data_IF_250372218152
#
_entry.id   IF_250372218152
#
_cell.length_a   1.000
_cell.length_b   1.000
_cell.length_c   1.000
_cell.angle_alpha   90.00
_cell.angle_beta   90.00
_cell.angle_gamma   90.00
#
_symmetry.space_group_name_H-M   'P 1'
#
loop_
_entity.id
_entity.type
_entity.pdbx_description
1 polymer ?
#
# COMPACT_ATOMS: atom_id res chain seq x y z
N UNK A 1 -11.84 -23.74 2.69
CA UNK A 1 -11.29 -22.32 1.32
C UNK A 1 -9.65 -22.08 1.33
N UNK A 2 -9.61 -22.43 0.32
CA UNK A 2 -8.20 -21.59 -0.03
C UNK A 2 -8.26 -20.10 0.10
N UNK A 3 -7.98 -19.56 1.12
CA UNK A 3 -7.73 -17.90 0.51
C UNK A 3 -7.38 -17.07 -0.46
N UNK A 4 -6.73 -17.87 -1.13
CA UNK A 4 -5.61 -17.51 -1.87
C UNK A 4 -6.99 -17.04 -3.40
N UNK A 5 -7.57 -18.27 -3.25
CA UNK A 5 -8.71 -18.21 -4.14
C UNK A 5 -9.53 -16.34 -4.42
N UNK A 6 -9.53 -15.83 -3.43
CA UNK A 6 -9.79 -14.60 -3.67
C UNK A 6 -9.32 -13.45 -4.17
N UNK A 7 -7.94 -13.58 -4.37
CA UNK A 7 -6.90 -12.58 -5.11
C UNK A 7 -7.48 -12.69 -6.62
N UNK A 8 -7.56 -10.85 -6.88
CA UNK A 8 -8.25 -10.69 -8.22
C UNK A 8 -6.38 -11.53 -8.88
N UNK A 9 -7.46 -11.86 -10.34
CA UNK A 9 -6.78 -12.14 -11.23
C UNK A 9 -5.88 -12.01 -12.07
N UNK A 10 -7.08 -10.36 -12.27
CA UNK A 10 -6.76 -9.36 -13.72
C UNK A 10 -7.23 -7.73 -13.44
N UNK A 11 -6.97 -6.94 -13.76
CA UNK A 11 -7.20 -5.36 -13.68
C UNK A 11 -8.65 -5.24 -13.63
N UNK A 12 -8.80 -5.97 -13.99
CA UNK A 12 -10.67 -5.63 -14.46
C UNK A 12 -11.39 -6.86 -13.37
N UNK A 13 -10.88 -7.86 -12.53
CA UNK A 13 -11.55 -8.87 -11.80
C UNK A 13 -12.57 -8.02 -10.73
N UNK A 14 -14.03 -7.38 -10.68
CA UNK A 14 -14.71 -7.71 -10.07
C UNK A 14 -15.26 -8.14 -9.27
N UNK A 15 -15.55 -9.02 -10.05
CA UNK A 15 -16.44 -10.39 -9.14
C UNK A 15 -15.00 -10.98 -8.10
N UNK A 16 -14.12 -11.11 -8.02
CA UNK A 16 -13.03 -11.25 -6.92
C UNK A 16 -13.04 -10.16 -5.73
N UNK A 17 -13.31 -9.09 -6.10
CA UNK A 17 -13.41 -7.77 -5.30
C UNK A 17 -14.14 -7.95 -4.74
N UNK A 18 -15.82 -7.98 -5.21
CA UNK A 18 -16.93 -8.67 -4.59
C UNK A 18 -16.88 -9.61 -3.17
N UNK A 19 -16.63 -10.61 -3.93
CA UNK A 19 -15.95 -11.88 -2.83
C UNK A 19 -15.25 -11.38 -1.95
N UNK A 20 -14.22 -10.64 -1.61
CA UNK A 20 -13.56 -10.26 -0.45
C UNK A 20 -14.28 -9.23 0.33
N UNK A 21 -15.39 -8.56 -0.08
CA UNK A 21 -16.40 -7.68 0.83
C UNK A 21 -17.32 -8.27 1.83
N UNK A 22 -17.37 -9.85 1.07
CA UNK A 22 -17.92 -10.59 2.28
C UNK A 22 -16.89 -11.07 3.27
N UNK A 23 -16.36 -11.14 3.66
CA UNK A 23 -14.94 -11.85 4.58
C UNK A 23 -14.24 -10.89 5.36
N UNK A 24 -14.06 -10.86 6.88
CA UNK A 24 -14.08 -10.51 7.66
C UNK A 24 -11.98 -9.83 7.56
N UNK A 25 -12.05 -9.00 7.85
CA UNK A 25 -10.49 -8.38 7.93
C UNK A 25 -9.69 -9.33 8.40
N UNK A 26 -10.09 -10.10 9.53
CA UNK A 26 -9.26 -11.49 10.28
C UNK A 26 -9.23 -12.70 9.11
N UNK A 27 -9.90 -12.93 8.55
CA UNK A 27 -9.73 -14.09 7.23
C UNK A 27 -9.03 -13.71 5.90
N UNK A 28 -8.96 -12.50 6.19
CA UNK A 28 -8.20 -11.62 4.57
C UNK A 28 -6.33 -11.86 5.13
N UNK A 29 -5.99 -11.55 6.05
CA UNK A 29 -5.07 -11.15 6.62
C UNK A 29 -3.75 -12.08 5.83
N UNK A 30 -3.92 -13.64 5.60
CA UNK A 30 -2.63 -14.07 4.67
C UNK A 30 -2.59 -13.83 3.37
N UNK A 31 -3.38 -12.78 2.85
CA UNK A 31 -3.65 -12.31 1.68
C UNK A 31 -3.11 -11.01 1.66
N UNK A 32 -2.92 -10.04 2.31
CA UNK A 32 -2.32 -8.78 2.54
C UNK A 32 -1.60 -8.33 1.44
N UNK A 33 -0.71 -8.59 1.30
CA UNK A 33 0.30 -8.39 0.67
C UNK A 33 0.11 -8.76 -0.72
N UNK A 34 -0.65 -9.51 -1.24
CA UNK A 34 -1.04 -10.04 -2.91
C UNK A 34 -1.99 -8.51 -3.09
N UNK A 35 -2.98 -8.30 -1.83
CA UNK A 35 -3.76 -7.42 -2.41
C UNK A 35 -2.83 -6.17 -2.32
N UNK A 36 -2.04 -5.59 -1.70
CA UNK A 36 -1.19 -4.41 -2.08
C UNK A 36 -0.55 -4.60 -3.44
N UNK A 37 -0.27 -5.76 -4.19
CA UNK A 37 0.22 -5.86 -5.48
C UNK A 37 -0.84 -5.05 -6.14
N UNK A 38 -2.33 -4.64 -6.32
CA UNK A 38 -3.11 -4.55 -6.72
C UNK A 38 -3.29 -2.64 -6.49
N UNK A 39 -2.26 -2.52 -5.64
CA UNK A 39 -1.76 -1.09 -6.05
C UNK A 39 -0.45 -0.53 -6.75
N UNK A 40 0.14 -1.39 -7.44
CA UNK A 40 1.34 -0.84 -8.32
C UNK A 40 0.73 0.20 -8.94
N UNK A 41 -0.60 0.05 -9.61
CA UNK A 41 -1.16 0.99 -10.53
C UNK A 41 -2.37 1.50 -10.05
N UNK A 42 -2.66 2.99 -9.67
CA UNK A 42 -4.23 3.09 -9.02
C UNK A 42 -5.10 3.90 -10.62
N UNK A 43 -3.89 3.31 -11.50
CA UNK A 43 -5.19 3.35 -13.26
C UNK A 43 -6.15 1.99 -13.11
N UNK A 44 -5.35 1.14 -12.46
CA UNK A 44 -5.97 -0.01 -12.17
C UNK A 44 -7.09 -0.08 -11.94
N UNK A 45 -8.58 -0.50 -13.10
CA UNK A 45 -9.97 0.08 -12.55
C UNK A 45 -10.63 -0.63 -11.44
N UNK A 46 -9.61 -2.08 -10.71
CA UNK A 46 -9.91 -2.59 -9.24
C UNK A 46 -9.36 -1.96 -8.16
N UNK A 47 -8.07 -0.80 -8.59
CA UNK A 47 -7.32 -0.67 -7.34
C UNK A 47 -8.17 0.26 -6.38
N UNK A 48 -8.76 1.28 -6.58
CA UNK A 48 -9.60 1.44 -5.65
C UNK A 48 -10.44 0.97 -4.61
N UNK A 49 -11.30 -0.32 -5.26
CA UNK A 49 -11.77 -0.86 -4.52
C UNK A 49 -11.09 -1.51 -3.40
N UNK A 50 -9.83 -2.43 -4.08
CA UNK A 50 -8.96 -3.21 -3.33
C UNK A 50 -8.30 -2.04 -2.27
N UNK A 51 -7.80 -0.86 -2.63
CA UNK A 51 -7.53 0.11 -1.40
C UNK A 51 -8.60 0.18 -0.23
N UNK A 52 -9.85 0.52 -0.56
CA UNK A 52 -11.09 0.80 0.61
C UNK A 52 -11.03 -0.75 1.00
N UNK A 53 -10.40 -1.87 0.85
CA UNK A 53 -10.90 -3.39 1.68
C UNK A 53 -9.75 -3.09 2.62
N UNK A 54 -8.10 -2.79 1.71
CA UNK A 54 -7.28 -2.62 2.64
C UNK A 54 -6.77 -1.37 3.68
N UNK A 55 -7.57 -0.59 3.91
CA UNK A 55 -7.56 0.63 4.49
C UNK A 55 -8.32 0.11 6.15
N UNK A 56 -9.10 -1.23 6.17
CA UNK A 56 -9.53 -1.78 7.33
C UNK A 56 -8.47 -2.39 8.05
N UNK A 57 -7.49 -2.82 7.47
CA UNK A 57 -6.30 -4.07 8.08
C UNK A 57 -5.23 -2.73 9.25
N UNK A 58 -5.74 -1.39 8.83
CA UNK A 58 -4.81 -0.65 9.91
C UNK A 58 -3.14 -1.05 9.99
N UNK A 59 -3.15 -1.03 11.25
CA UNK A 59 -1.75 -1.88 11.70
C UNK A 59 -0.84 -3.16 11.45
N UNK A 60 -2.15 -3.76 10.81
CA UNK A 60 -1.63 -5.15 10.19
C UNK A 60 -1.15 -4.95 8.50
N UNK A 61 -1.36 -3.40 8.14
CA UNK A 61 -0.66 -3.18 7.06
C UNK A 61 1.18 -3.03 6.92
N UNK A 62 1.29 -2.69 8.51
CA UNK A 62 2.41 -2.08 8.62
C UNK A 62 4.15 -2.78 7.96
N UNK A 63 3.82 -4.44 8.42
CA UNK A 63 4.68 -5.44 7.96
C UNK A 63 4.80 -5.36 6.60
N UNK A 64 3.30 -5.36 5.63
CA UNK A 64 3.64 -5.17 4.51
C UNK A 64 4.05 -4.04 3.48
N UNK A 65 3.65 -3.11 4.02
CA UNK A 65 3.69 -1.82 3.55
C UNK A 65 5.45 -1.39 3.57
N UNK A 66 5.99 -1.70 4.83
CA UNK A 66 7.31 -1.75 4.95
C UNK A 66 8.36 -2.72 4.43
N UNK A 67 7.93 -3.48 3.04
CA UNK A 67 8.75 -4.89 2.96
C UNK A 67 8.50 -3.69 1.03
N UNK A 68 7.48 -3.06 0.98
CA UNK A 68 6.89 -2.54 -0.34
C UNK A 68 8.39 -1.12 -0.16
N UNK A 69 8.32 -0.40 0.59
CA UNK A 69 9.34 0.91 0.72
C UNK A 69 10.94 0.28 0.56
N UNK A 70 10.75 -0.98 0.85
CA UNK A 70 12.09 -1.26 0.31
C UNK A 70 12.47 -1.97 -1.30
N UNK A 71 11.61 -1.96 -1.96
CA UNK A 71 11.89 -2.77 -3.11
C UNK A 71 12.58 -1.37 -3.94
N UNK A 72 12.55 -2.18 -5.47
CA UNK A 72 13.01 -1.38 -5.96
C UNK A 72 12.36 -0.92 -7.19
N UNK A 73 10.72 -0.89 -6.49
CA UNK A 73 9.31 -0.51 -7.41
C UNK A 73 9.15 0.76 -7.00
N UNK A 74 9.80 1.80 -7.67
CA UNK A 74 9.33 3.37 -6.94
C UNK A 74 8.07 3.76 -7.51
N UNK A 75 7.49 3.49 -8.82
CA UNK A 75 6.08 3.95 -8.97
C UNK A 75 4.91 2.95 -8.42
N UNK A 76 5.05 1.50 -7.67
CA UNK A 76 4.55 1.29 -6.58
C UNK A 76 4.37 1.88 -5.24
N UNK A 77 5.61 2.42 -4.56
CA UNK A 77 6.16 3.53 -3.63
C UNK A 77 5.43 4.22 -3.55
N UNK A 78 5.41 5.55 -5.05
CA UNK A 78 4.46 6.50 -5.29
C UNK A 78 3.06 6.13 -4.73
N UNK A 79 2.72 5.23 -5.59
CA UNK A 79 0.84 4.65 -5.33
C UNK A 79 0.94 4.50 -3.95
N UNK A 80 1.12 3.73 -2.96
CA UNK A 80 1.52 3.30 -1.99
C UNK A 80 1.53 4.84 -1.14
N UNK A 81 2.27 6.18 -1.30
CA UNK A 81 2.56 7.13 -0.60
C UNK A 81 1.33 7.95 -0.93
N UNK A 82 0.68 7.73 -2.05
CA UNK A 82 0.12 9.10 -2.45
C UNK A 82 -1.25 8.48 -2.33
N UNK A 83 -1.66 6.99 -2.22
CA UNK A 83 -3.20 6.27 -2.77
C UNK A 83 -3.04 6.01 -1.17
N UNK A 84 -2.49 5.14 -0.42
CA UNK A 84 -2.95 4.25 0.85
C UNK A 84 -2.59 5.00 2.00
N UNK A 85 -0.85 5.44 2.00
CA UNK A 85 -0.80 6.50 3.62
C UNK A 85 -1.18 7.50 3.79
N UNK A 86 -1.65 8.09 2.91
CA UNK A 86 -1.93 9.61 2.41
C UNK A 86 -3.69 9.10 3.64
N UNK A 87 -4.03 7.98 3.62
CA UNK A 87 -5.88 7.94 3.94
C UNK A 87 -5.90 7.37 5.10
N UNK A 88 -4.27 6.92 5.99
CA UNK A 88 -4.02 6.07 6.91
C UNK A 88 -4.10 6.86 7.92
N UNK A 89 -4.49 6.37 9.34
CA UNK A 89 -4.23 7.51 10.48
C UNK A 89 -2.69 7.97 10.88
N UNK A 90 -2.39 8.68 11.74
CA UNK A 90 -1.23 9.70 11.87
C UNK A 90 -0.31 8.35 12.72
N UNK A 91 -1.15 8.03 13.82
CA UNK A 91 -0.64 7.22 14.79
C UNK A 91 -0.30 5.44 14.27
N UNK A 92 -0.70 5.25 12.85
CA UNK A 92 0.25 4.54 12.27
C UNK A 92 1.42 4.79 11.41
N UNK A 93 1.16 5.77 10.37
CA UNK A 93 2.11 6.02 10.02
C UNK A 93 3.45 6.33 10.42
N UNK A 94 3.49 6.58 11.54
CA UNK A 94 4.78 7.07 12.27
C UNK A 94 5.43 5.47 12.60
N UNK A 95 4.57 4.68 12.63
CA UNK A 95 5.05 3.15 12.50
C UNK A 95 6.55 2.50 11.41
N UNK A 96 6.35 3.39 10.17
CA UNK A 96 7.01 3.70 9.21
C UNK A 96 7.71 5.02 9.12
N UNK A 97 7.80 5.31 9.69
CA UNK A 97 8.99 6.53 10.23
C UNK A 97 10.27 6.36 10.19
N UNK A 98 10.63 5.30 10.12
CA UNK A 98 12.43 4.73 9.74
C UNK A 98 12.57 4.99 8.22
N UNK A 99 11.96 3.87 7.66
CA UNK A 99 11.88 4.06 6.61
C UNK A 99 11.31 4.80 5.27
N UNK A 100 10.80 5.92 5.50
CA UNK A 100 10.37 7.27 5.34
C UNK A 100 11.59 8.26 5.29
N UNK A 101 12.09 8.22 6.76
CA UNK A 101 13.35 8.89 6.80
C UNK A 101 14.36 8.00 5.94
N UNK A 102 14.59 6.95 5.92
CA UNK A 102 15.96 6.57 4.55
C UNK A 102 15.38 7.16 3.23
N UNK A 103 14.11 6.84 2.64
CA UNK A 103 14.14 7.02 1.47
C UNK A 103 14.47 8.90 1.42
N UNK A 104 13.88 10.15 2.12
CA UNK A 104 14.49 11.36 2.05
C UNK A 104 16.13 11.74 2.71
N UNK A 105 17.01 10.26 3.57
CA UNK A 105 18.23 10.74 3.97
C UNK A 105 19.00 9.94 3.36
N UNK A 106 19.01 8.82 2.60
CA UNK A 106 19.28 8.53 1.65
C UNK A 106 18.61 7.64 0.81
N UNK A 107 18.40 8.59 -0.66
CA UNK A 107 17.46 7.70 -1.79
C UNK A 107 18.20 7.03 -2.58
N UNK A 108 17.61 6.22 -2.95
CA UNK A 108 18.46 5.97 -4.35
C UNK A 108 18.51 6.62 -5.46
N UNK A 109 19.10 5.88 -6.61
CA UNK A 109 19.24 7.09 -7.86
C UNK A 109 17.78 6.97 -8.10
N UNK A 110 17.27 6.00 -7.85
CA UNK A 110 16.08 5.94 -9.03
C UNK A 110 14.81 6.96 -8.12
N UNK A 111 15.30 6.55 -6.91
CA UNK A 111 14.17 7.39 -6.24
C UNK A 111 14.29 8.70 -6.20
N UNK A 112 15.25 9.29 -6.49
CA UNK A 112 15.66 10.75 -6.83
C UNK A 112 15.25 11.35 -7.90
N UNK A 113 15.27 10.16 -9.31
CA UNK A 113 14.62 10.38 -9.97
C UNK A 113 13.03 10.84 -10.48
N UNK A 114 12.10 10.44 -9.44
CA UNK A 114 10.71 10.04 -9.30
C UNK A 114 10.19 11.38 -8.46
N UNK A 115 8.86 11.36 -8.79
CA UNK A 115 8.46 12.58 -7.45
C UNK A 115 7.86 12.09 -5.82
N UNK A 116 8.82 10.62 -6.19
CA UNK A 116 8.96 10.16 -4.45
C UNK A 116 9.06 10.74 -2.95
N UNK A 117 10.51 11.75 -3.49
CA UNK A 117 10.63 12.35 -2.23
C UNK A 117 9.82 13.61 -1.37
N UNK A 118 9.29 14.60 -2.58
CA UNK A 118 8.30 15.55 -1.88
C UNK A 118 7.06 14.84 -1.31
N UNK A 119 6.72 13.36 -2.22
CA UNK A 119 5.58 12.66 -1.15
C UNK A 119 5.68 11.88 -0.04
N UNK A 120 6.81 11.63 0.30
CA UNK A 120 7.58 11.50 1.50
C UNK A 120 8.10 12.44 2.76
N UNK A 121 8.30 13.77 2.12
CA UNK A 121 8.65 14.96 2.92
C UNK A 121 6.85 15.56 3.36
N UNK A 122 6.49 15.42 2.63
CA UNK A 122 4.36 15.59 2.77
C UNK A 122 4.12 14.31 3.80
N UNK A 123 4.29 13.53 4.13
CA UNK A 123 4.10 12.63 4.53
C UNK A 123 4.69 12.39 6.22
N UNK A 124 6.19 13.00 6.17
CA UNK A 124 6.66 12.92 7.37
C UNK A 124 6.08 14.32 8.25
N UNK A 125 6.18 15.14 7.35
CA UNK A 125 5.98 16.28 7.83
C UNK A 125 4.31 16.51 8.53
N UNK A 126 3.53 15.64 7.67
CA UNK A 126 2.40 15.44 8.79
C UNK A 126 2.04 14.69 10.32
N UNK A 127 3.33 14.15 10.28
CA UNK A 127 3.20 13.08 11.34
C UNK A 127 4.13 13.81 12.69
N UNK A 128 4.95 15.37 12.13
CA UNK A 128 5.57 15.75 13.44
C UNK A 128 4.48 16.30 13.76
#
# INVERSE_FOLDING_TARGET
MDIRTLIPEHKNDFERVEMLKNYKVEELKPIIYDLLTWLQDMNWPIALEIQNILLNFKEDLIPHIRTILLTDDDEWKYWILTSLMRKLPNHIIVLLKPELERIRDHPTSDELQSDLIEEVEEILNRIL
#
